data_IF_177368875824
#
_entry.id   IF_177368875824
#
_cell.length_a   1.000
_cell.length_b   1.000
_cell.length_c   1.000
_cell.angle_alpha   90.00
_cell.angle_beta   90.00
_cell.angle_gamma   90.00
#
_symmetry.space_group_name_H-M   'P 1'
#
loop_
_entity.id
_entity.type
_entity.pdbx_description
1 polymer ?
#
# COMPACT_ATOMS: atom_id res chain seq x y z
N UNK A 1 19.85 -20.09 0.49
CA UNK A 1 20.55 -21.43 -0.44
C UNK A 1 19.33 -22.76 -0.61
N UNK A 2 18.82 -23.14 0.43
CA UNK A 2 17.79 -24.66 0.50
C UNK A 2 17.06 -24.91 -0.77
N UNK A 3 16.47 -23.52 -1.09
CA UNK A 3 15.50 -23.59 -1.30
C UNK A 3 15.47 -23.58 -3.44
N UNK A 4 16.40 -22.90 -4.00
CA UNK A 4 16.80 -22.57 -5.11
C UNK A 4 17.54 -24.17 -5.75
N UNK A 5 18.60 -24.62 -4.94
CA UNK A 5 18.99 -26.08 -5.14
C UNK A 5 18.19 -26.97 -5.59
N UNK A 6 17.28 -26.80 -4.76
CA UNK A 6 15.95 -27.91 -4.99
C UNK A 6 15.65 -28.10 -6.24
N UNK A 7 15.16 -26.66 -6.77
CA UNK A 7 14.47 -26.80 -7.90
C UNK A 7 15.43 -27.12 -9.94
N UNK A 8 16.60 -27.02 -9.44
CA UNK A 8 17.81 -27.29 -9.95
C UNK A 8 17.75 -28.47 -10.18
N UNK A 9 17.35 -29.69 -9.22
CA UNK A 9 17.62 -30.86 -9.13
C UNK A 9 16.95 -31.82 -10.46
N UNK A 10 17.50 -32.54 -11.19
CA UNK A 10 17.28 -33.55 -12.30
C UNK A 10 15.96 -34.10 -12.05
N UNK A 11 15.71 -34.57 -11.00
CA UNK A 11 14.07 -35.51 -11.11
C UNK A 11 13.14 -34.35 -11.16
N UNK A 12 13.49 -32.93 -10.98
CA UNK A 12 12.46 -32.02 -10.94
C UNK A 12 12.47 -31.41 -12.41
N UNK A 13 11.64 -31.79 -13.56
CA UNK A 13 11.48 -31.32 -15.07
C UNK A 13 11.30 -29.62 -14.81
N UNK A 14 11.70 -28.75 -14.10
CA UNK A 14 11.61 -27.24 -14.12
C UNK A 14 12.59 -26.79 -15.64
N UNK A 15 11.73 -25.56 -16.18
CA UNK A 15 12.39 -24.90 -17.11
C UNK A 15 12.62 -23.19 -16.58
N UNK A 16 11.58 -23.22 -15.64
CA UNK A 16 11.84 -21.52 -15.30
C UNK A 16 11.58 -21.45 -13.42
N UNK A 17 12.19 -20.64 -13.07
CA UNK A 17 12.10 -20.59 -11.90
C UNK A 17 12.07 -18.95 -11.66
N UNK A 18 10.47 -18.43 -10.76
CA UNK A 18 10.20 -17.00 -10.54
C UNK A 18 10.69 -17.27 -8.81
N UNK A 19 11.26 -15.67 -8.92
CA UNK A 19 11.90 -15.25 -7.76
C UNK A 19 11.22 -13.92 -7.69
N UNK A 20 10.72 -14.10 -6.23
CA UNK A 20 10.24 -12.73 -6.09
C UNK A 20 10.97 -12.32 -4.35
N UNK A 21 12.13 -11.74 -4.71
CA UNK A 21 12.26 -11.45 -3.26
C UNK A 21 14.40 -10.83 -4.11
N UNK A 22 14.90 -10.01 -3.47
CA UNK A 22 16.38 -9.71 -3.63
C UNK A 22 16.62 -9.02 -2.20
N UNK A 23 17.41 -8.83 -2.57
CA UNK A 23 18.95 -7.62 -1.61
C UNK A 23 19.42 -6.38 -2.32
N UNK A 24 19.32 -5.08 -1.62
CA UNK A 24 19.20 -4.04 -2.38
C UNK A 24 20.68 -4.07 -3.02
N UNK A 25 22.02 -4.50 -1.82
CA UNK A 25 22.85 -4.35 -2.36
C UNK A 25 23.98 -5.65 -1.83
N UNK A 26 23.72 -6.76 -2.58
CA UNK A 26 24.85 -7.74 -2.83
C UNK A 26 25.28 -7.90 -3.92
N UNK A 27 27.06 -8.12 -3.76
CA UNK A 27 27.78 -8.69 -5.06
C UNK A 27 27.35 -9.69 -5.50
N UNK A 28 27.54 -10.31 -7.04
CA UNK A 28 27.19 -11.34 -7.27
C UNK A 28 27.76 -12.29 -7.10
N UNK A 29 28.92 -12.72 -5.94
CA UNK A 29 29.53 -13.77 -5.36
C UNK A 29 28.80 -13.79 -4.11
N UNK A 30 28.15 -12.94 -3.58
CA UNK A 30 27.77 -12.47 -2.33
C UNK A 30 25.98 -12.87 -1.95
N UNK A 31 25.32 -13.15 -3.18
CA UNK A 31 23.93 -12.92 -3.80
C UNK A 31 23.47 -13.85 -3.85
N UNK A 32 23.31 -14.95 -3.14
CA UNK A 32 22.48 -16.29 -3.17
C UNK A 32 21.26 -16.43 -4.47
N UNK A 33 20.94 -15.62 -4.62
CA UNK A 33 20.09 -15.33 -6.04
C UNK A 33 20.60 -15.50 -7.34
N UNK A 34 21.52 -14.32 -7.39
CA UNK A 34 22.72 -14.57 -8.50
C UNK A 34 23.60 -15.95 -8.61
N UNK A 35 23.74 -16.48 -7.40
CA UNK A 35 24.79 -17.79 -7.29
C UNK A 35 23.97 -18.66 -7.84
N UNK A 36 22.58 -19.01 -7.53
CA UNK A 36 21.29 -19.81 -7.80
C UNK A 36 20.75 -19.61 -9.28
N UNK A 37 21.13 -18.43 -9.84
CA UNK A 37 20.44 -18.48 -11.05
C UNK A 37 21.53 -18.69 -12.01
N UNK A 38 23.31 -18.14 -11.96
CA UNK A 38 23.99 -18.79 -12.52
C UNK A 38 24.11 -20.36 -12.48
N UNK A 39 23.83 -20.94 -11.53
CA UNK A 39 23.74 -22.77 -11.93
C UNK A 39 22.27 -23.72 -12.42
N UNK A 40 21.25 -22.39 -12.56
CA UNK A 40 19.97 -22.91 -12.75
C UNK A 40 20.44 -22.71 -14.55
N UNK A 41 21.33 -21.61 -14.61
CA UNK A 41 21.20 -20.83 -16.46
C UNK A 41 22.48 -22.12 -17.51
N UNK A 42 23.19 -22.88 -16.23
CA UNK A 42 24.42 -24.31 -16.65
C UNK A 42 23.44 -25.36 -17.05
N UNK A 43 21.76 -25.45 -16.60
CA UNK A 43 21.45 -26.52 -16.99
C UNK A 43 20.04 -26.02 -17.63
N UNK A 44 19.99 -24.87 -18.15
CA UNK A 44 19.06 -24.43 -19.47
C UNK A 44 17.78 -23.94 -18.62
N UNK A 45 18.05 -23.65 -17.66
CA UNK A 45 16.99 -23.62 -16.86
C UNK A 45 16.47 -21.78 -16.41
N UNK A 46 15.76 -21.02 -16.83
CA UNK A 46 15.76 -19.45 -16.88
C UNK A 46 15.38 -18.86 -15.19
N UNK A 47 15.91 -18.21 -15.13
CA UNK A 47 15.28 -17.39 -13.35
C UNK A 47 14.80 -15.74 -14.08
N UNK A 48 13.60 -16.02 -13.36
CA UNK A 48 12.71 -14.67 -13.49
C UNK A 48 13.06 -13.89 -12.17
N UNK A 49 13.65 -12.96 -12.08
CA UNK A 49 13.79 -12.53 -10.29
C UNK A 49 12.72 -10.64 -10.83
N UNK A 50 12.50 -9.95 -9.41
CA UNK A 50 11.40 -8.98 -9.52
C UNK A 50 12.92 -7.44 -9.39
N UNK A 51 12.77 -6.41 -9.89
CA UNK A 51 13.49 -5.61 -9.85
C UNK A 51 13.58 -5.13 -8.17
N UNK A 52 12.58 -5.13 -7.62
CA UNK A 52 12.43 -4.81 -6.10
C UNK A 52 11.56 -2.97 -6.14
N UNK A 53 10.81 -3.02 -5.10
CA UNK A 53 10.10 -1.96 -4.82
C UNK A 53 10.68 -0.34 -4.36
N UNK A 54 11.89 -0.41 -4.42
CA UNK A 54 12.12 0.68 -3.51
C UNK A 54 12.55 2.08 -4.35
N UNK A 55 12.04 2.02 -5.65
CA UNK A 55 11.78 3.37 -6.51
C UNK A 55 11.56 4.50 -5.74
N UNK A 56 12.20 6.06 -6.44
CA UNK A 56 11.78 6.97 -5.59
C UNK A 56 10.98 7.83 -6.78
N UNK A 57 9.67 8.69 -6.36
CA UNK A 57 8.83 9.47 -6.61
C UNK A 57 8.40 9.52 -8.17
N UNK A 58 7.08 9.50 -8.60
CA UNK A 58 5.93 10.16 -9.00
C UNK A 58 4.73 9.91 -8.44
N UNK A 59 4.03 11.18 -7.47
CA UNK A 59 2.68 11.24 -7.33
C UNK A 59 1.55 11.55 -8.40
N UNK A 60 0.60 10.66 -8.36
CA UNK A 60 -0.69 10.62 -8.82
C UNK A 60 -1.76 9.43 -7.93
N UNK A 61 -2.64 9.93 -8.12
CA UNK A 61 -4.27 8.74 -7.41
C UNK A 61 -4.29 7.43 -6.65
N UNK A 62 -3.99 7.83 -5.72
CA UNK A 62 -4.04 6.43 -4.71
C UNK A 62 -5.54 6.40 -3.96
N UNK A 63 -6.30 5.32 -4.80
CA UNK A 63 -7.25 4.75 -4.36
C UNK A 63 -7.38 3.34 -3.42
N UNK A 64 -8.58 3.12 -2.40
CA UNK A 64 -8.26 1.80 -1.85
C UNK A 64 -8.85 0.65 -2.62
N UNK A 65 -8.47 -0.53 -2.51
CA UNK A 65 -9.53 -1.89 -2.76
C UNK A 65 -10.38 -2.27 -2.05
N UNK A 66 -11.64 -1.13 -1.24
CA UNK A 66 -12.23 -1.78 -0.41
C UNK A 66 -13.37 -2.87 -0.80
N UNK A 67 -13.01 -3.90 -0.20
CA UNK A 67 -13.18 -4.86 -0.42
C UNK A 67 -15.46 -5.31 0.75
N UNK A 68 -14.96 -4.65 1.62
CA UNK A 68 -16.11 -4.28 2.36
C UNK A 68 -17.64 -4.01 1.75
N UNK A 69 -18.13 -4.32 2.26
CA UNK A 69 -20.09 -3.95 1.70
C UNK A 69 -20.47 -3.37 3.65
N UNK A 70 -20.51 -2.23 3.35
CA UNK A 70 -21.93 -1.70 4.33
C UNK A 70 -22.93 -1.89 4.29
N UNK A 71 -23.77 -2.51 5.39
CA UNK A 71 -25.16 -2.51 5.31
C UNK A 71 -25.62 -1.61 5.73
N UNK A 72 -25.76 -0.34 4.94
CA UNK A 72 -26.84 0.97 5.39
C UNK A 72 -26.05 1.78 4.01
N UNK A 73 -27.07 3.12 4.00
CA UNK A 73 -27.05 3.82 3.06
C UNK A 73 -26.23 5.16 3.30
N UNK A 74 -26.16 4.98 4.77
CA UNK A 74 -25.09 6.47 5.57
C UNK A 74 -24.93 6.11 6.52
N UNK A 75 -23.84 6.67 6.86
CA UNK A 75 -22.88 6.78 8.49
C UNK A 75 -22.27 7.70 8.93
N UNK A 76 -22.59 8.03 9.99
CA UNK A 76 -21.90 9.05 10.80
C UNK A 76 -20.63 9.45 10.37
N UNK A 77 -20.13 10.34 9.94
CA UNK A 77 -18.78 11.10 10.05
C UNK A 77 -18.26 11.44 10.73
N UNK A 78 -16.85 11.49 11.08
CA UNK A 78 -16.39 11.92 12.30
C UNK A 78 -14.44 12.30 12.19
N UNK A 79 -14.20 13.63 12.63
CA UNK A 79 -13.28 14.14 12.26
C UNK A 79 -12.28 13.97 13.58
N UNK A 80 -11.14 13.32 13.33
CA UNK A 80 -10.52 12.87 14.23
C UNK A 80 -9.59 13.37 15.55
N UNK A 81 -9.99 14.90 15.21
CA UNK A 81 -9.53 16.19 16.69
C UNK A 81 -10.49 15.67 17.27
N UNK A 82 -11.92 15.60 17.25
CA UNK A 82 -12.76 15.71 17.99
C UNK A 82 -13.50 14.33 18.51
N UNK A 83 -12.39 13.02 18.03
CA UNK A 83 -12.30 12.10 18.43
C UNK A 83 -10.97 11.22 19.37
N UNK A 84 -9.67 12.49 19.43
CA UNK A 84 -8.69 11.98 20.02
C UNK A 84 -8.91 11.80 21.39
N UNK A 85 -7.76 10.96 22.03
CA UNK A 85 -7.80 10.73 23.29
C UNK A 85 -6.94 11.80 24.02
N UNK A 86 -7.28 12.30 25.25
CA UNK A 86 -6.28 13.34 25.54
C UNK A 86 -4.82 13.28 25.88
N UNK A 87 -4.58 11.67 25.93
CA UNK A 87 -3.10 11.33 25.88
C UNK A 87 -1.98 11.56 24.95
N UNK A 88 -2.90 12.00 23.49
CA UNK A 88 -1.97 11.98 22.32
C UNK A 88 -1.73 13.56 21.39
N UNK A 89 -1.46 14.15 20.78
CA UNK A 89 -0.76 15.12 20.46
C UNK A 89 -1.91 15.32 19.70
N UNK A 90 -2.60 16.68 19.06
CA UNK A 90 -3.86 17.26 17.71
C UNK A 90 -2.88 16.05 16.57
N UNK A 91 -1.32 16.15 16.74
CA UNK A 91 -0.92 15.55 15.11
C UNK A 91 -1.23 13.95 15.12
N UNK A 92 -0.89 13.33 16.18
CA UNK A 92 -0.90 11.79 16.31
C UNK A 92 -2.35 11.48 16.43
N UNK A 93 -3.48 12.35 16.79
CA UNK A 93 -4.85 11.69 16.37
C UNK A 93 -5.58 12.44 15.20
N UNK A 94 -4.79 13.54 14.91
CA UNK A 94 -4.64 13.97 12.88
C UNK A 94 -4.57 12.72 12.43
N UNK A 95 -3.56 11.64 12.46
CA UNK A 95 -3.11 10.70 11.70
C UNK A 95 -3.55 9.63 12.09
N UNK A 96 -4.43 9.48 13.42
CA UNK A 96 -5.39 8.27 13.60
C UNK A 96 -3.83 6.89 14.22
N UNK A 97 -3.35 7.94 14.83
CA UNK A 97 -2.05 6.98 15.30
C UNK A 97 -2.75 5.56 16.08
N UNK A 98 -1.99 4.70 16.56
CA UNK A 98 -2.82 3.45 17.21
C UNK A 98 -2.64 3.99 18.87
N UNK A 99 -3.88 3.41 19.65
CA UNK A 99 -4.29 4.32 20.60
C UNK A 99 -4.78 5.68 21.10
N UNK A 100 -4.58 6.51 19.92
CA UNK A 100 -4.81 7.67 20.09
C UNK A 100 -6.39 8.11 19.38
N UNK A 101 -6.85 7.03 18.90
CA UNK A 101 -8.59 7.04 18.73
C UNK A 101 -9.53 6.88 20.41
N UNK A 102 -10.43 7.56 20.74
CA UNK A 102 -11.27 6.93 21.49
C UNK A 102 -12.73 6.14 20.89
N UNK A 103 -12.41 5.01 21.24
CA UNK A 103 -13.05 3.70 20.66
C UNK A 103 -14.29 3.89 20.74
N UNK A 104 -15.12 4.66 21.92
CA UNK A 104 -16.04 4.95 22.23
C UNK A 104 -16.91 6.05 21.18
N UNK A 105 -16.27 7.21 20.87
CA UNK A 105 -16.67 8.20 19.84
C UNK A 105 -16.49 7.88 18.33
N UNK A 106 -15.37 6.46 18.07
CA UNK A 106 -15.97 6.29 16.75
C UNK A 106 -16.28 5.33 16.60
N UNK A 107 -17.18 4.18 17.35
CA UNK A 107 -17.89 3.00 17.08
C UNK A 107 -18.49 3.46 16.27
N UNK A 108 -19.14 2.67 14.90
CA UNK A 108 -20.19 2.53 14.20
C UNK A 108 -20.27 3.56 13.47
N UNK A 109 -18.88 4.44 13.13
CA UNK A 109 -18.31 5.56 12.36
C UNK A 109 -17.44 5.81 11.48
N UNK A 110 -17.59 6.44 10.21
CA UNK A 110 -16.69 7.09 9.43
C UNK A 110 -15.69 8.07 10.24
N UNK A 111 -14.17 7.78 10.08
CA UNK A 111 -13.30 8.30 10.55
C UNK A 111 -12.27 8.92 9.51
N UNK A 112 -12.28 10.19 9.85
CA UNK A 112 -10.74 11.01 9.36
C UNK A 112 -9.70 10.61 9.29
N UNK A 113 -8.50 10.39 8.81
CA UNK A 113 -7.37 10.50 8.99
C UNK A 113 -6.51 11.53 7.95
N UNK A 114 -5.65 12.19 8.69
CA UNK A 114 -5.20 12.92 8.39
C UNK A 114 -3.72 11.76 7.42
N UNK A 115 -3.55 10.73 7.63
CA UNK A 115 -2.63 9.80 6.77
C UNK A 115 -3.05 8.48 6.36
N UNK A 116 -2.10 7.94 5.37
CA UNK A 116 -2.80 6.23 4.72
C UNK A 116 -2.52 5.80 6.02
N UNK A 117 -1.56 5.97 7.06
CA UNK A 117 -1.18 4.71 7.81
C UNK A 117 -2.10 4.84 8.66
N UNK A 118 -3.36 5.78 8.93
CA UNK A 118 -4.14 5.70 9.95
C UNK A 118 -5.56 5.15 10.10
N UNK A 119 -5.68 4.21 9.13
CA UNK A 119 -6.34 2.92 8.55
C UNK A 119 -5.99 1.83 9.60
N UNK A 120 -5.33 1.31 10.25
CA UNK A 120 -4.61 0.62 11.16
C UNK A 120 -5.19 1.29 12.72
N UNK A 121 -5.16 2.75 12.78
CA UNK A 121 -5.63 2.75 14.37
C UNK A 121 -7.23 2.69 14.61
N UNK A 122 -8.16 3.44 12.76
CA UNK A 122 -9.10 3.48 12.77
C UNK A 122 -9.60 2.02 13.31
N UNK A 123 -8.69 0.94 12.59
CA UNK A 123 -9.45 -0.45 12.38
C UNK A 123 -9.62 -0.68 14.28
N UNK A 124 -8.24 -0.72 15.00
CA UNK A 124 -7.89 -1.29 16.18
C UNK A 124 -9.28 -0.28 17.33
N UNK A 125 -9.71 0.89 16.92
CA UNK A 125 -10.53 1.94 17.86
C UNK A 125 -12.13 1.36 17.63
N UNK A 126 -12.47 0.54 16.74
CA UNK A 126 -13.37 -0.25 16.10
C UNK A 126 -14.39 0.84 14.97
N UNK A 127 -14.02 1.57 14.78
CA UNK A 127 -14.67 2.57 13.13
C UNK A 127 -15.19 1.44 12.66
N UNK A 128 -16.33 2.05 12.22
CA UNK A 128 -16.43 1.29 10.64
C UNK A 128 -16.12 1.05 9.58
N UNK A 129 -15.49 2.51 9.22
CA UNK A 129 -14.75 2.66 8.28
C UNK A 129 -13.66 3.91 8.10
N UNK A 130 -13.08 4.19 7.20
CA UNK A 130 -11.72 5.51 7.45
C UNK A 130 -12.03 6.02 6.10
N UNK A 131 -11.72 7.62 6.08
CA UNK A 131 -11.39 8.46 5.18
C UNK A 131 -9.68 8.54 5.02
N UNK A 132 -8.94 8.35 4.53
CA UNK A 132 -7.58 8.76 4.27
C UNK A 132 -7.09 9.81 3.27
N UNK A 133 -6.31 10.71 3.80
CA UNK A 133 -5.33 11.89 3.03
C UNK A 133 -4.32 10.86 2.52
N UNK A 134 -4.33 10.65 1.40
CA UNK A 134 -3.05 10.04 0.44
C UNK A 134 -2.04 11.71 0.16
N UNK A 135 -1.41 11.70 1.26
CA UNK A 135 0.07 12.87 0.08
C UNK A 135 0.72 13.04 -1.02
N UNK A 136 0.65 11.08 -0.84
CA UNK A 136 2.31 10.75 -2.24
C UNK A 136 1.41 10.74 -3.39
N UNK A 137 0.39 10.66 -3.45
CA UNK A 137 -0.24 9.96 -4.95
C UNK A 137 0.29 8.90 -5.36
N UNK A 138 0.38 7.95 -4.40
CA UNK A 138 0.38 6.30 -4.44
C UNK A 138 -0.82 5.96 -6.16
N UNK A 139 -0.28 5.71 -7.61
CA UNK A 139 -0.84 4.59 -8.04
C UNK A 139 -1.15 3.50 -7.97
N UNK A 140 -1.51 2.99 -6.90
CA UNK A 140 -1.53 1.43 -6.53
C UNK A 140 -2.57 1.64 -5.41
N UNK A 141 -3.36 0.34 -4.91
CA UNK A 141 -4.67 0.14 -4.58
C UNK A 141 -4.05 -0.10 -3.10
N UNK A 142 -4.13 0.17 -1.99
CA UNK A 142 -3.92 -0.11 -0.84
C UNK A 142 -5.26 -1.29 -0.62
N UNK A 143 -5.44 -2.42 0.57
CA UNK A 143 -5.84 -2.95 0.44
C UNK A 143 -6.17 -2.76 1.96
N UNK A 144 -7.36 -1.84 2.66
CA UNK A 144 -7.66 -1.11 3.90
C UNK A 144 -8.09 -2.69 4.67
N UNK A 145 -8.24 -2.20 6.25
CA UNK A 145 -8.49 -3.21 7.23
C UNK A 145 -10.28 -2.61 7.68
N UNK A 146 -10.44 -1.69 7.37
CA UNK A 146 -12.09 -1.38 6.99
C UNK A 146 -11.74 -1.10 6.07
N UNK A 147 -13.66 -0.74 5.74
CA UNK A 147 -14.09 -0.01 4.85
C UNK A 147 -13.78 1.46 4.71
N UNK A 148 -12.79 1.80 3.53
CA UNK A 148 -11.87 2.40 3.35
C UNK A 148 -11.71 3.09 2.25
N UNK A 149 -11.50 4.76 2.33
CA UNK A 149 -11.33 5.53 1.24
C UNK A 149 -9.94 6.20 0.99
N UNK A 150 -9.20 6.36 0.42
CA UNK A 150 -7.62 7.00 0.17
C UNK A 150 -8.23 8.30 -0.92
N UNK A 151 -8.12 9.87 -0.26
CA UNK A 151 -8.53 10.72 -1.11
C UNK A 151 -7.23 11.54 -1.22
N UNK A 152 -6.92 11.94 -2.13
CA UNK A 152 -5.85 12.92 -2.41
C UNK A 152 -6.29 14.72 -1.63
N UNK A 153 -4.97 15.56 -1.38
CA UNK A 153 -5.61 15.94 -0.52
C UNK A 153 -6.75 17.33 -0.77
N UNK A 154 -6.44 17.55 -1.89
CA UNK A 154 -7.48 17.87 -2.50
C UNK A 154 -9.10 17.69 -2.06
N UNK A 155 -9.74 16.81 -3.16
CA UNK A 155 -10.65 15.84 -2.51
C UNK A 155 -11.29 15.92 -0.93
N UNK A 156 -9.51 15.96 -0.41
CA UNK A 156 -10.30 14.83 1.31
C UNK A 156 -10.10 16.12 2.27
N UNK A 157 -9.58 17.42 1.62
CA UNK A 157 -9.96 18.61 2.06
C UNK A 157 -11.85 19.25 1.33
N UNK A 158 -12.21 18.72 0.39
CA UNK A 158 -13.75 19.04 0.69
C UNK A 158 -14.44 18.17 1.63
N UNK A 159 -14.14 16.85 2.15
CA UNK A 159 -14.72 16.04 2.52
C UNK A 159 -14.24 16.71 4.25
N UNK A 160 -13.31 17.12 4.50
CA UNK A 160 -12.96 18.24 5.80
C UNK A 160 -13.61 19.06 5.82
N UNK A 161 -14.09 20.05 5.05
CA UNK A 161 -14.51 20.90 4.71
C UNK A 161 -16.19 20.98 4.71
N UNK A 162 -16.66 20.03 4.33
CA UNK A 162 -18.03 19.46 4.17
C UNK A 162 -18.26 18.93 5.74
N UNK A 163 -17.40 18.15 6.39
CA UNK A 163 -17.65 17.12 7.67
C UNK A 163 -17.90 18.87 9.06
N UNK A 164 -17.28 20.32 8.52
CA UNK A 164 -17.27 21.13 9.34
C UNK A 164 -18.63 21.81 8.96
N UNK A 165 -19.01 21.92 8.08
CA UNK A 165 -20.16 22.43 7.02
C UNK A 165 -21.27 21.74 8.28
N UNK A 166 -21.68 20.80 7.97
CA UNK A 166 -22.79 20.50 9.00
C UNK A 166 -23.08 20.10 10.33
N UNK A 167 -23.73 19.72 11.08
CA UNK A 167 -23.65 19.24 12.14
C UNK A 167 -24.14 18.01 12.59
N UNK A 168 -24.66 17.29 11.34
CA UNK A 168 -24.35 15.64 11.38
C UNK A 168 -24.22 15.33 10.03
N UNK A 169 -22.61 15.12 9.86
CA UNK A 169 -22.17 14.73 8.53
C UNK A 169 -22.03 13.32 8.33
N UNK A 170 -22.45 13.04 7.27
CA UNK A 170 -22.55 11.13 7.16
C UNK A 170 -22.24 11.03 5.54
N UNK A 171 -21.57 10.27 5.47
CA UNK A 171 -20.96 9.32 4.35
C UNK A 171 -21.11 8.17 3.95
N UNK A 172 -21.02 7.47 2.47
CA UNK A 172 -20.87 6.23 2.87
C UNK A 172 -19.94 6.43 1.54
N UNK A 173 -19.09 4.43 2.04
CA UNK A 173 -17.95 4.11 1.42
C UNK A 173 -18.33 2.25 0.61
N UNK A 174 -18.27 2.65 -0.88
CA UNK A 174 -18.68 2.16 -1.74
C UNK A 174 -17.53 0.95 -1.97
N UNK A 175 -17.98 -0.45 -2.20
CA UNK A 175 -17.07 -1.48 -2.77
C UNK A 175 -16.32 -0.78 -3.69
N UNK A 176 -15.04 -1.34 -4.15
CA UNK A 176 -14.37 -0.95 -5.14
C UNK A 176 -14.49 -1.47 -6.37
N UNK A 177 -14.77 -0.57 -7.55
CA UNK A 177 -14.77 -1.67 -8.89
C UNK A 177 -13.57 -0.93 -9.75
N UNK A 178 -13.49 -2.23 -11.11
CA UNK A 178 -12.54 -2.09 -11.91
C UNK A 178 -12.69 -0.97 -12.77
N UNK A 179 -11.83 0.45 -13.26
CA UNK A 179 -12.06 0.97 -14.30
C UNK A 179 -10.99 0.60 -14.94
N UNK A 180 -11.38 1.36 -16.42
CA UNK A 180 -10.08 1.01 -17.45
C UNK A 180 -9.48 2.62 -17.40
N UNK A 181 -8.34 3.03 -16.83
CA UNK A 181 -7.08 3.88 -17.28
C UNK A 181 -6.70 4.11 -18.25
N UNK A 182 -6.89 5.36 -19.37
CA UNK A 182 -6.46 5.38 -20.34
C UNK A 182 -4.94 6.00 -20.37
N UNK A 183 -4.56 6.25 -19.44
CA UNK A 183 -2.93 6.57 -19.35
C UNK A 183 -2.23 5.32 -19.16
N UNK A 184 -2.57 4.20 -18.99
CA UNK A 184 -2.06 2.61 -18.89
C UNK A 184 -1.69 2.52 -20.37
N UNK A 185 0.06 2.11 -20.24
CA UNK A 185 0.84 1.60 -18.98
C UNK A 185 1.69 2.43 -18.54
N UNK A 186 1.42 2.53 -17.08
CA UNK A 186 2.87 3.31 -16.79
C UNK A 186 3.27 2.31 -15.62
N UNK A 187 4.95 2.94 -15.45
CA UNK A 187 5.51 2.13 -14.58
C UNK A 187 5.28 2.45 -13.42
N UNK A 188 4.46 1.55 -11.98
CA UNK A 188 5.07 1.69 -11.05
C UNK A 188 5.71 2.44 -10.37
N UNK A 189 4.98 3.42 -9.08
CA UNK A 189 5.95 4.62 -8.50
C UNK A 189 7.28 3.70 -7.69
N UNK A 190 7.23 2.58 -7.25
CA UNK A 190 7.80 1.68 -6.07
C UNK A 190 9.23 0.82 -6.98
N UNK A 191 8.55 0.88 -8.26
CA UNK A 191 9.39 0.06 -9.09
C UNK A 191 10.88 0.57 -9.38
N UNK A 192 11.72 -0.27 -8.44
CA UNK A 192 13.07 0.07 -8.59
C UNK A 192 13.47 0.37 -10.20
N UNK A 193 14.33 1.09 -10.04
CA UNK A 193 14.96 1.65 -11.61
C UNK A 193 16.70 1.35 -11.18
N UNK A 194 17.16 1.54 -12.47
CA UNK A 194 18.66 1.03 -12.98
C UNK A 194 19.11 2.46 -12.25
N UNK A 195 20.95 2.72 -12.45
CA UNK A 195 21.64 2.00 -12.93
C UNK A 195 21.82 0.35 -12.40
N UNK A 196 22.55 -0.59 -13.22
CA UNK A 196 23.22 -1.37 -12.29
C UNK A 196 24.41 -1.10 -11.77
N UNK A 197 24.23 -1.13 -10.17
CA UNK A 197 25.42 -0.85 -9.67
C UNK A 197 26.41 -1.73 -9.71
N UNK A 198 26.46 -2.89 -10.05
CA UNK A 198 27.37 -4.10 -9.94
C UNK A 198 28.09 -4.15 -11.32
N UNK A 199 27.50 -3.40 -12.23
CA UNK A 199 27.67 -3.76 -13.70
C UNK A 199 27.18 -2.61 -14.43
N UNK A 200 27.30 -1.82 -14.85
CA UNK A 200 26.79 -0.39 -15.17
C UNK A 200 26.84 -1.03 -16.47
N UNK A 201 28.06 -1.48 -17.55
CA UNK A 201 27.80 -1.62 -18.87
C UNK A 201 25.99 -2.80 -19.21
N UNK A 202 26.06 -3.39 -18.08
CA UNK A 202 24.51 -4.01 -18.13
C UNK A 202 23.51 -3.11 -17.81
N UNK A 203 22.48 -2.88 -18.56
CA UNK A 203 21.56 -2.17 -18.09
C UNK A 203 20.48 -3.09 -17.45
N UNK A 204 20.00 -2.77 -16.41
CA UNK A 204 18.92 -2.86 -15.81
C UNK A 204 17.63 -2.18 -15.91
N UNK A 205 16.67 -2.70 -16.41
CA UNK A 205 15.61 -1.93 -16.97
C UNK A 205 14.35 -1.72 -15.37
#
# INVERSE_FOLDING_TARGET
MSFLCKATDEDRKVRVISVSMGTVEAGIDDDPVAIGAFHAMKKGILTSQSAGNMGLKVASVGKCVNTFTLNGTSFPLIYEKDAGTKNCTGEDAGDCEEGCLDGDSVKGKIVLCDSLAGDRGAYKAGALGSVLMNEVGYNVSLVPLVASTALMREEYNVVRSYTNSTRDPQANIFKSEVTKDPDAHTVAYFSSRGPNIILPDITKL
#
